data_IF_435567672357
#
_entry.id   IF_435567672357
#
_cell.length_a   1.000
_cell.length_b   1.000
_cell.length_c   1.000
_cell.angle_alpha   90.00
_cell.angle_beta   90.00
_cell.angle_gamma   90.00
#
_symmetry.space_group_name_H-M   'P 1'
#
loop_
_entity.id
_entity.type
_entity.pdbx_description
1 polymer ?
#
# COMPACT_ATOMS: atom_id res chain seq x y z
N UNK A 1 -2.37 -17.24 -22.40
CA UNK A 1 -3.35 -16.47 -23.32
C UNK A 1 -4.23 -16.42 -22.40
N UNK A 2 -4.85 -15.68 -21.73
CA UNK A 2 -6.01 -15.28 -20.51
C UNK A 2 -6.60 -13.99 -21.74
N UNK A 3 -7.98 -13.92 -22.10
CA UNK A 3 -8.36 -13.01 -22.71
C UNK A 3 -9.78 -13.02 -21.77
N UNK A 4 -9.34 -12.12 -20.82
CA UNK A 4 -10.36 -11.30 -19.75
C UNK A 4 -9.35 -9.79 -19.83
N UNK A 5 -9.74 -9.03 -21.10
CA UNK A 5 -8.99 -7.47 -20.75
C UNK A 5 -9.97 -7.05 -19.54
N UNK A 6 -9.38 -6.00 -18.56
CA UNK A 6 -9.98 -5.85 -16.93
C UNK A 6 -11.56 -5.40 -17.86
N UNK A 7 -12.57 -5.86 -17.20
CA UNK A 7 -14.11 -5.02 -17.34
C UNK A 7 -14.29 -4.41 -17.19
N UNK A 8 -13.44 -3.11 -17.17
CA UNK A 8 -13.47 -1.50 -16.92
C UNK A 8 -12.59 -0.99 -18.45
N UNK A 9 -11.47 -1.77 -18.63
CA UNK A 9 -11.18 -1.49 -19.92
C UNK A 9 -11.24 -0.30 -21.08
N UNK A 10 -12.76 -0.80 -22.06
CA UNK A 10 -13.41 -0.08 -22.89
C UNK A 10 -13.37 1.46 -21.99
N UNK A 11 -13.94 1.41 -20.80
CA UNK A 11 -14.36 2.78 -19.97
C UNK A 11 -13.27 3.96 -20.07
N UNK A 12 -11.96 3.32 -20.41
CA UNK A 12 -10.75 4.20 -19.91
C UNK A 12 -11.12 5.29 -21.15
N UNK A 13 -11.36 5.13 -22.04
CA UNK A 13 -11.98 6.12 -23.45
C UNK A 13 -13.05 6.86 -23.15
N UNK A 14 -13.92 7.19 -22.05
CA UNK A 14 -15.34 7.74 -21.74
C UNK A 14 -14.78 8.65 -20.84
N UNK A 15 -14.42 9.80 -19.99
CA UNK A 15 -14.65 10.40 -19.01
C UNK A 15 -15.69 10.53 -18.18
N UNK A 16 -16.89 10.74 -18.47
CA UNK A 16 -18.16 11.31 -18.62
C UNK A 16 -18.86 10.12 -17.95
N UNK A 17 -18.35 8.81 -18.54
CA UNK A 17 -18.88 7.61 -17.75
C UNK A 17 -18.36 7.41 -16.42
N UNK A 18 -16.91 7.15 -16.62
CA UNK A 18 -15.80 7.07 -15.46
C UNK A 18 -17.17 7.84 -14.17
N UNK A 19 -17.00 9.75 -14.60
CA UNK A 19 -17.26 10.40 -13.27
C UNK A 19 -18.58 9.81 -12.88
N UNK A 20 -19.90 9.22 -13.66
CA UNK A 20 -21.14 8.57 -13.36
C UNK A 20 -20.94 7.74 -12.41
N UNK A 21 -20.18 6.38 -12.78
CA UNK A 21 -19.77 5.64 -12.48
C UNK A 21 -19.05 5.30 -10.29
N UNK A 22 -18.20 6.30 -10.51
CA UNK A 22 -17.60 6.87 -9.38
C UNK A 22 -17.95 7.76 -8.62
N UNK A 23 -19.28 8.45 -9.14
CA UNK A 23 -20.32 8.97 -7.97
C UNK A 23 -21.49 8.39 -7.77
N UNK A 24 -21.44 7.16 -8.20
CA UNK A 24 -22.59 5.99 -7.85
C UNK A 24 -21.84 5.17 -6.84
N UNK A 25 -20.93 5.52 -6.28
CA UNK A 25 -20.36 4.49 -5.56
C UNK A 25 -20.53 5.51 -3.94
N UNK A 26 -21.33 4.43 -4.00
CA UNK A 26 -21.89 4.49 -2.27
C UNK A 26 -21.11 4.72 -0.98
N UNK A 27 -20.28 3.70 -1.18
CA UNK A 27 -19.02 3.36 -0.05
C UNK A 27 -17.95 3.93 -0.70
N UNK A 28 -17.27 4.94 0.13
CA UNK A 28 -16.33 5.65 -0.42
C UNK A 28 -14.61 5.33 0.33
N UNK A 29 -14.85 3.77 0.68
CA UNK A 29 -13.78 3.54 1.68
C UNK A 29 -12.23 3.89 1.44
N UNK A 30 -12.05 5.40 1.57
CA UNK A 30 -10.60 5.93 1.99
C UNK A 30 -9.66 5.08 2.76
N UNK A 31 -9.30 4.17 2.58
CA UNK A 31 -8.14 3.41 2.51
C UNK A 31 -6.63 4.16 3.17
N UNK A 32 -6.35 5.02 2.66
CA UNK A 32 -4.83 6.40 2.30
C UNK A 32 -5.42 7.10 3.60
N UNK A 33 -6.54 7.40 3.75
CA UNK A 33 -6.59 8.58 4.96
C UNK A 33 -6.31 7.59 6.41
N UNK A 34 -7.31 6.57 6.04
CA UNK A 34 -7.42 5.72 7.63
C UNK A 34 -6.22 4.98 7.66
N UNK A 35 -5.27 4.35 6.78
CA UNK A 35 -3.63 4.19 6.90
C UNK A 35 -2.73 5.24 7.88
N UNK A 36 -2.89 6.31 7.10
CA UNK A 36 -2.54 7.49 7.34
C UNK A 36 -2.37 8.01 9.06
N UNK A 37 -3.68 7.75 9.53
CA UNK A 37 -4.19 7.96 11.03
C UNK A 37 -3.90 6.91 11.86
N UNK A 38 -3.53 5.44 11.55
CA UNK A 38 -3.19 4.34 12.13
C UNK A 38 -1.56 4.70 12.60
N UNK A 39 -0.70 5.40 11.09
CA UNK A 39 0.43 5.10 10.99
C UNK A 39 1.15 6.87 12.19
N UNK A 40 -0.10 6.84 12.50
CA UNK A 40 0.15 8.52 13.32
C UNK A 40 0.58 9.24 12.53
N UNK A 41 0.57 9.43 11.23
CA UNK A 41 1.33 10.49 10.29
C UNK A 41 -0.24 11.53 9.95
N UNK A 42 -1.13 11.13 10.59
CA UNK A 42 -2.48 12.48 10.58
C UNK A 42 -3.36 11.96 11.09
N UNK A 43 -3.31 12.23 12.19
CA UNK A 43 -4.39 12.04 13.94
C UNK A 43 -5.46 12.70 13.56
N UNK A 44 -6.90 12.09 13.18
CA UNK A 44 -7.71 13.08 13.00
C UNK A 44 -8.50 13.29 14.73
N UNK A 45 -8.14 12.52 15.80
CA UNK A 45 -8.80 12.56 16.97
C UNK A 45 -8.18 11.75 18.21
N UNK A 46 -8.67 12.19 19.23
CA UNK A 46 -8.19 11.82 20.47
C UNK A 46 -8.35 10.13 20.82
N UNK A 47 -9.41 9.57 19.89
CA UNK A 47 -9.12 8.17 20.07
C UNK A 47 -8.34 7.19 18.96
N UNK A 48 -7.33 8.48 18.18
CA UNK A 48 -6.45 7.94 16.97
C UNK A 48 -5.65 7.84 18.17
N UNK A 49 -5.00 8.70 18.69
CA UNK A 49 -4.07 8.36 20.22
C UNK A 49 -4.32 7.22 20.86
N UNK A 50 -4.94 6.88 21.24
CA UNK A 50 -5.41 5.13 22.02
C UNK A 50 -4.65 4.56 21.61
N UNK A 51 -4.35 4.24 20.12
CA UNK A 51 -3.95 3.44 19.40
C UNK A 51 -2.30 4.21 19.32
N UNK A 52 -1.55 4.47 19.27
CA UNK A 52 -0.29 5.25 19.44
C UNK A 52 0.85 4.66 20.25
N UNK A 53 0.71 4.06 21.19
CA UNK A 53 1.12 2.99 22.08
C UNK A 53 1.17 1.59 21.60
N UNK A 54 0.56 1.61 20.60
CA UNK A 54 0.37 -0.14 19.77
C UNK A 54 1.43 -0.48 18.74
N UNK A 55 2.47 -1.47 19.25
CA UNK A 55 2.75 -1.90 17.63
C UNK A 55 1.87 -2.11 16.50
N UNK A 56 2.14 -1.51 15.65
CA UNK A 56 1.54 -1.59 14.59
C UNK A 56 3.12 -2.17 13.08
N UNK A 57 2.06 -3.65 12.08
CA UNK A 57 3.44 -3.88 10.98
C UNK A 57 2.14 -4.00 9.95
N UNK A 58 2.37 -3.18 9.06
CA UNK A 58 1.99 -3.30 7.98
C UNK A 58 3.29 -2.93 6.34
N UNK A 59 2.67 -4.77 5.77
CA UNK A 59 3.38 -4.74 4.65
C UNK A 59 2.30 -4.16 3.00
N UNK A 60 2.43 -3.44 2.67
CA UNK A 60 2.11 -3.71 1.04
C UNK A 60 2.90 -4.27 -0.09
N UNK A 61 2.51 -5.68 -0.14
CA UNK A 61 2.58 -5.99 -1.49
C UNK A 61 2.26 -5.97 -2.83
N UNK A 62 3.35 -6.06 -4.12
CA UNK A 62 1.86 -6.12 -5.16
C UNK A 62 2.98 -6.70 -6.45
N UNK A 63 2.51 -7.24 -7.32
CA UNK A 63 3.25 -7.45 -8.18
C UNK A 63 3.55 -6.57 -9.11
N UNK A 64 4.91 -6.14 -10.45
CA UNK A 64 4.64 -5.26 -10.77
C UNK A 64 4.37 -5.72 -12.55
N UNK A 65 3.69 -6.87 -12.70
CA UNK A 65 3.10 -7.63 -13.65
C UNK A 65 1.47 -7.37 -13.52
N UNK A 66 0.98 -7.33 -12.77
CA UNK A 66 -0.38 -7.57 -12.77
C UNK A 66 -1.24 -6.48 -13.38
N UNK A 67 -2.32 -7.24 -14.09
CA UNK A 67 -3.15 -6.47 -16.00
C UNK A 67 -4.53 -6.11 -14.91
N UNK A 68 -4.76 -6.41 -14.14
CA UNK A 68 -5.70 -6.18 -13.41
C UNK A 68 -5.89 -4.73 -12.45
N UNK A 69 -4.79 -4.60 -11.43
CA UNK A 69 -4.34 -3.45 -10.62
C UNK A 69 -3.42 -3.52 -10.97
N UNK A 70 -3.09 -1.82 -11.35
CA UNK A 70 -1.62 -1.37 -11.37
C UNK A 70 -0.97 -1.10 -10.15
N UNK A 71 0.08 -2.06 -9.63
CA UNK A 71 0.89 -1.38 -8.46
C UNK A 71 1.13 -0.32 -8.25
N UNK A 72 0.65 1.09 -8.95
CA UNK A 72 0.72 2.41 -8.50
C UNK A 72 -0.08 2.75 -7.34
N UNK A 73 -1.32 1.42 -7.11
CA UNK A 73 -2.37 2.07 -6.35
C UNK A 73 -2.28 1.57 -5.30
N UNK A 74 -1.45 0.69 -4.89
CA UNK A 74 -0.97 -0.39 -3.75
C UNK A 74 0.13 0.94 -3.09
N UNK A 75 1.23 1.35 -4.19
CA UNK A 75 2.12 2.27 -3.64
C UNK A 75 1.64 3.58 -3.41
N UNK A 76 0.98 3.92 -3.87
CA UNK A 76 -0.15 5.44 -3.18
C UNK A 76 -0.82 5.07 -2.16
N UNK A 77 -1.24 4.09 -1.64
CA UNK A 77 -1.54 3.64 -0.04
C UNK A 77 -0.60 3.75 0.38
N UNK A 78 1.05 3.00 0.35
CA UNK A 78 2.02 2.94 0.88
C UNK A 78 2.24 4.64 1.40
N UNK A 79 2.68 5.19 0.34
CA UNK A 79 3.01 6.80 0.24
C UNK A 79 2.05 7.63 1.34
N UNK A 80 0.66 7.25 1.00
CA UNK A 80 -0.55 8.23 2.63
C UNK A 80 0.35 7.71 3.42
N UNK A 81 0.55 6.29 4.02
CA UNK A 81 0.69 5.62 5.37
C UNK A 81 2.02 6.40 5.87
N UNK A 82 2.70 6.25 5.19
CA UNK A 82 4.16 7.07 5.71
C UNK A 82 4.28 8.65 5.71
N UNK A 83 3.57 9.31 4.90
CA UNK A 83 3.42 10.72 5.00
C UNK A 83 3.62 11.47 3.98
N UNK A 84 4.00 10.23 2.67
CA UNK A 84 4.45 11.06 1.22
C UNK A 84 5.99 11.67 1.50
N UNK A 85 5.81 12.73 1.00
CA UNK A 85 7.37 13.33 0.82
C UNK A 85 8.02 13.61 2.01
N UNK A 86 7.12 13.68 3.22
CA UNK A 86 7.54 14.34 4.28
C UNK A 86 7.69 12.92 5.52
N UNK A 87 8.19 11.95 4.36
CA UNK A 87 7.88 10.56 5.17
C UNK A 87 9.42 10.37 5.86
N UNK A 88 10.45 11.13 5.02
CA UNK A 88 11.65 11.23 6.39
C UNK A 88 12.55 12.24 6.70
N UNK A 89 11.28 12.92 7.33
CA UNK A 89 10.97 13.97 8.35
C UNK A 89 9.83 13.76 9.74
N UNK A 90 9.18 12.57 8.94
CA UNK A 90 7.91 11.66 9.89
C UNK A 90 8.83 10.36 11.02
N UNK A 91 9.38 10.14 10.30
CA UNK A 91 9.88 8.89 10.43
C UNK A 91 11.63 8.25 9.75
N UNK A 92 11.78 7.08 9.97
CA UNK A 92 13.07 6.48 8.75
C UNK A 92 13.02 5.14 8.45
N UNK A 93 13.50 5.62 7.63
CA UNK A 93 13.37 4.10 6.09
C UNK A 93 14.61 3.47 6.77
N UNK A 94 14.77 2.12 7.03
CA UNK A 94 15.50 1.17 7.79
C UNK A 94 15.91 0.36 6.30
N UNK A 95 15.12 -0.36 5.60
CA UNK A 95 15.51 -0.96 4.48
C UNK A 95 14.78 -0.03 3.05
N UNK A 96 15.77 0.29 1.78
CA UNK A 96 15.54 0.48 0.83
C UNK A 96 16.53 -0.39 -0.54
N UNK A 97 15.46 -0.40 -1.04
CA UNK A 97 16.17 -1.89 -2.44
C UNK A 97 15.00 -1.56 -3.51
N UNK A 98 16.06 -1.02 -4.16
CA UNK A 98 15.40 -0.78 -6.31
C UNK A 98 16.42 -1.91 -6.87
N UNK A 99 15.71 -3.08 -7.97
CA UNK A 99 15.80 -3.48 -8.65
C UNK A 99 16.63 -2.71 -9.73
N UNK A 100 17.42 -2.80 -10.74
CA UNK A 100 18.15 -2.14 -11.83
C UNK A 100 17.12 -1.95 -12.79
N UNK A 101 16.26 -2.79 -13.14
CA UNK A 101 15.06 -2.24 -13.84
C UNK A 101 13.87 -1.90 -13.14
N UNK A 102 14.09 -1.63 -12.12
CA UNK A 102 12.88 -1.32 -11.70
C UNK A 102 11.56 -2.30 -11.40
N UNK A 103 12.11 -3.39 -11.67
CA UNK A 103 10.51 -4.54 -11.65
C UNK A 103 10.89 -5.08 -9.69
N UNK A 104 11.81 -5.03 -9.36
CA UNK A 104 11.53 -4.69 -7.60
C UNK A 104 11.88 -3.88 -6.79
N UNK A 105 11.27 -3.77 -5.84
CA UNK A 105 11.35 -2.64 -4.98
C UNK A 105 11.18 -3.20 -3.43
N UNK A 106 11.96 -2.73 -3.07
CA UNK A 106 11.36 -2.65 -1.35
C UNK A 106 11.99 -2.01 -0.16
N UNK A 107 10.66 -1.65 0.42
CA UNK A 107 11.31 0.02 1.17
C UNK A 107 10.33 -0.71 2.60
N UNK A 108 11.37 -0.30 3.90
CA UNK A 108 10.50 -0.27 5.15
C UNK A 108 10.80 1.15 5.79
N UNK A 109 10.29 1.71 6.18
CA UNK A 109 9.67 2.86 7.10
C UNK A 109 9.21 2.42 8.51
N UNK A 110 9.75 3.00 9.12
CA UNK A 110 9.35 2.74 11.08
C UNK A 110 9.45 4.45 11.29
N UNK A 111 8.29 4.37 12.33
CA UNK A 111 8.37 5.71 13.42
C UNK A 111 8.13 5.47 14.49
N UNK A 112 8.00 5.75 15.68
CA UNK A 112 8.04 5.87 17.02
C UNK A 112 6.65 6.98 17.14
N UNK A 113 5.74 6.40 17.74
CA UNK A 113 4.61 7.02 18.22
C UNK A 113 4.37 6.64 19.41
N UNK A 114 4.00 7.79 20.49
CA UNK A 114 4.33 7.39 22.08
C UNK A 114 4.95 6.25 22.23
N UNK A 115 5.03 5.17 22.95
CA UNK A 115 5.70 3.36 23.12
C UNK A 115 5.58 2.85 21.75
N UNK A 116 5.01 2.91 20.98
CA UNK A 116 4.83 2.11 20.03
C UNK A 116 5.45 2.19 19.17
N UNK A 117 6.33 0.96 17.95
CA UNK A 117 6.84 1.48 17.07
C UNK A 117 5.85 1.05 15.70
N UNK A 118 5.75 1.87 14.89
CA UNK A 118 5.05 1.99 13.25
C UNK A 118 5.82 1.33 12.46
N UNK A 119 5.21 0.42 11.83
CA UNK A 119 6.63 -0.41 10.82
C UNK A 119 5.58 -0.49 9.15
N UNK A 120 5.80 0.61 8.27
CA UNK A 120 4.96 0.11 7.23
C UNK A 120 6.30 -0.14 6.12
N UNK A 121 6.00 -1.79 5.39
CA UNK A 121 6.85 -2.33 4.41
C UNK A 121 6.07 -2.20 2.95
N UNK A 122 6.57 -1.94 1.87
CA UNK A 122 6.42 -1.51 0.51
C UNK A 122 7.31 -3.02 0.02
N UNK A 123 6.44 -4.17 -0.97
CA UNK A 123 7.38 -4.71 -1.16
C UNK A 123 6.71 -4.68 -2.95
N UNK A 124 7.12 -4.14 -4.01
CA UNK A 124 7.45 -4.66 -5.57
C UNK A 124 8.04 -5.74 -5.79
N UNK A 125 6.60 -6.70 -6.18
CA UNK A 125 7.88 -8.04 -6.40
C UNK A 125 7.62 -8.20 -7.88
N UNK A 126 8.53 -8.61 -9.47
CA UNK A 126 8.43 -8.61 -10.62
C UNK A 126 7.26 -9.52 -10.89
N UNK A 127 7.03 -10.57 -10.23
CA UNK A 127 6.43 -12.09 -10.77
C UNK A 127 5.54 -11.96 -9.97
N UNK A 128 4.39 -12.29 -10.14
CA UNK A 128 2.66 -12.70 -9.41
C UNK A 128 1.71 -12.53 -10.16
N UNK A 129 1.14 -11.50 -11.01
CA UNK A 129 0.34 -11.16 -11.48
C UNK A 129 -0.80 -11.13 -10.32
N UNK A 130 -1.81 -10.80 -10.31
CA UNK A 130 -3.20 -11.07 -9.66
C UNK A 130 -3.58 -11.60 -8.59
N UNK A 131 -3.60 -13.14 -8.94
CA UNK A 131 -3.72 -14.37 -8.21
C UNK A 131 -2.39 -15.22 -7.54
N UNK A 132 -1.24 -15.09 -8.23
CA UNK A 132 0.01 -15.97 -7.42
C UNK A 132 0.55 -15.42 -7.25
N UNK A 133 0.14 -14.04 -6.82
CA UNK A 133 1.53 -13.09 -5.78
C UNK A 133 0.87 -13.97 -4.04
N UNK A 134 -0.18 -14.15 -3.69
CA UNK A 134 -0.11 -14.76 -2.38
C UNK A 134 0.11 -15.90 -2.45
N UNK A 135 0.64 -16.55 -3.61
CA UNK A 135 0.80 -18.22 -3.35
C UNK A 135 2.81 -18.23 -3.87
N UNK A 136 3.55 -17.26 -3.67
CA UNK A 136 4.86 -16.68 -4.09
C UNK A 136 5.59 -16.63 -2.39
N UNK A 137 6.69 -17.04 -2.77
CA UNK A 137 7.61 -16.87 -1.07
C UNK A 137 8.00 -15.44 -0.67
N UNK A 138 7.85 -14.40 -1.00
CA UNK A 138 7.29 -13.62 -0.71
C UNK A 138 6.28 -12.79 -0.10
N UNK A 139 5.00 -13.48 -0.27
CA UNK A 139 4.05 -13.20 0.53
C UNK A 139 4.21 -14.38 2.08
N UNK A 140 4.41 -15.39 1.97
CA UNK A 140 4.77 -16.13 3.18
C UNK A 140 5.96 -15.43 3.97
N UNK A 141 7.01 -14.86 3.17
CA UNK A 141 8.10 -14.19 4.22
C UNK A 141 7.78 -13.02 4.80
N UNK A 142 6.63 -12.34 4.07
CA UNK A 142 5.59 -11.24 4.30
C UNK A 142 5.11 -11.14 5.58
N UNK A 143 4.03 -12.31 5.82
CA UNK A 143 3.37 -13.08 7.12
C UNK A 143 4.22 -13.73 7.84
N UNK A 144 5.58 -14.17 8.08
CA UNK A 144 6.30 -14.73 8.84
C UNK A 144 6.70 -13.79 9.87
N UNK A 145 7.18 -12.38 8.94
CA UNK A 145 7.97 -11.13 9.31
C UNK A 145 7.10 -9.92 10.02
N UNK A 146 5.67 -10.55 10.32
CA UNK A 146 4.68 -9.97 10.78
C UNK A 146 4.99 -10.36 12.24
N UNK A 147 5.26 -11.31 12.80
CA UNK A 147 5.38 -12.31 14.20
C UNK A 147 7.00 -12.12 14.66
N UNK A 148 7.81 -11.44 13.61
CA UNK A 148 9.49 -11.52 14.16
C UNK A 148 9.26 -9.90 14.71
#
# INVERSE_FOLDING_TARGET
>A
MGIFPPLLSPLMGYPRYKKYVLDHIIDRWDTASRLARLTGVSPQSDSDAEHDDKNFHLTIMHAANDPDIPWREGKRAWEAAVGGEDAAKVGTFTEQSISSDNTTEVKTWERRVGSGLKRVRWQKVRYGGHNEIASLSPAALAVMKVFD
#
